data_IF_081631576065
#
_entry.id   IF_081631576065
#
_cell.length_a   1.000
_cell.length_b   1.000
_cell.length_c   1.000
_cell.angle_alpha   90.00
_cell.angle_beta   90.00
_cell.angle_gamma   90.00
#
_symmetry.space_group_name_H-M   'P 1'
#
loop_
_entity.id
_entity.type
_entity.pdbx_description
1 polymer ?
#
# COMPACT_ATOMS: atom_id res chain seq x y z
N UNK A 1 -17.66 -19.56 87.51
CA UNK A 1 -16.86 -20.21 85.97
C UNK A 1 -17.40 -19.29 84.91
N UNK A 2 -16.02 -18.97 84.56
CA UNK A 2 -16.37 -17.54 83.95
C UNK A 2 -15.73 -17.72 82.72
N UNK A 3 -16.81 -17.83 81.71
CA UNK A 3 -16.19 -18.26 80.14
C UNK A 3 -15.47 -17.26 79.44
N UNK A 4 -14.53 -17.34 78.93
CA UNK A 4 -13.58 -16.31 78.27
C UNK A 4 -14.08 -16.71 76.93
N UNK A 5 -14.74 -15.56 76.11
CA UNK A 5 -15.10 -15.98 74.35
C UNK A 5 -13.87 -15.37 73.94
N UNK A 6 -13.36 -15.94 72.66
CA UNK A 6 -11.86 -15.49 72.18
C UNK A 6 -12.40 -15.07 71.12
N UNK A 7 -12.58 -13.67 71.18
CA UNK A 7 -12.50 -12.94 69.45
C UNK A 7 -12.07 -13.01 68.03
N UNK A 8 -11.82 -13.86 67.31
CA UNK A 8 -11.20 -14.46 66.64
C UNK A 8 -11.27 -13.08 65.35
N UNK A 9 -10.85 -12.28 65.03
CA UNK A 9 -10.90 -10.89 64.18
C UNK A 9 -10.45 -11.52 63.04
N UNK A 10 -10.95 -12.26 61.95
CA UNK A 10 -10.56 -12.54 60.78
C UNK A 10 -10.35 -11.06 59.55
N UNK A 11 -9.01 -10.73 59.70
CA UNK A 11 -8.66 -10.03 58.81
C UNK A 11 -8.77 -9.98 57.48
N UNK A 12 -9.46 -9.80 56.45
CA UNK A 12 -9.83 -10.42 55.13
C UNK A 12 -8.69 -9.32 54.32
N UNK A 13 -7.54 -9.74 54.34
CA UNK A 13 -6.59 -8.82 53.46
C UNK A 13 -7.23 -8.52 51.70
N UNK A 14 -7.80 -8.03 51.48
CA UNK A 14 -8.15 -7.88 50.02
C UNK A 14 -6.90 -7.34 49.41
N UNK A 15 -5.91 -8.16 48.73
CA UNK A 15 -4.99 -7.41 47.39
C UNK A 15 -5.36 -7.70 46.78
N UNK A 16 -5.96 -6.03 45.90
CA UNK A 16 -6.71 -5.59 45.03
C UNK A 16 -5.34 -5.52 43.95
N UNK A 17 -4.85 -6.73 43.48
CA UNK A 17 -4.39 -6.72 41.99
C UNK A 17 -4.70 -5.58 41.14
N UNK A 18 -4.00 -4.42 41.38
CA UNK A 18 -4.45 -3.36 39.96
C UNK A 18 -3.64 -3.96 38.93
N UNK A 19 -4.05 -4.72 38.27
CA UNK A 19 -4.05 -5.10 37.14
C UNK A 19 -3.67 -3.97 35.90
N UNK A 20 -2.41 -3.16 36.57
CA UNK A 20 -1.68 -2.91 34.64
C UNK A 20 -2.06 -3.20 33.68
N UNK A 21 -3.18 -2.74 33.41
CA UNK A 21 -3.08 -2.96 31.46
C UNK A 21 -1.65 -2.71 31.22
N UNK A 22 -0.88 -3.35 30.99
CA UNK A 22 0.27 -3.16 29.95
C UNK A 22 -0.43 -2.61 28.55
N UNK A 23 -0.34 -1.98 28.25
CA UNK A 23 -0.38 -0.90 27.39
C UNK A 23 0.40 -1.64 25.90
N UNK A 24 -0.13 -2.98 25.72
CA UNK A 24 0.69 -3.69 24.18
C UNK A 24 1.11 -2.80 23.47
N UNK A 25 2.25 -2.15 23.00
CA UNK A 25 2.68 -1.58 21.74
C UNK A 25 2.33 -2.05 20.49
N UNK A 26 1.98 -3.43 20.61
CA UNK A 26 1.61 -4.43 19.58
C UNK A 26 1.59 -3.67 18.12
N UNK A 27 2.25 -3.91 16.77
CA UNK A 27 2.44 -2.96 16.16
C UNK A 27 0.88 -3.36 15.56
N UNK A 28 0.83 -5.04 15.25
CA UNK A 28 0.06 -5.90 15.03
C UNK A 28 -1.36 -6.16 15.61
N UNK A 29 -2.32 -6.62 15.54
CA UNK A 29 -3.60 -7.50 16.29
C UNK A 29 -3.62 -8.93 14.96
N UNK A 30 -3.24 -9.97 15.25
CA UNK A 30 -3.30 -10.75 14.32
C UNK A 30 -4.74 -11.75 15.00
N UNK A 31 -5.85 -12.17 13.87
CA UNK A 31 -6.36 -12.80 13.75
C UNK A 31 -6.23 -14.19 12.38
N UNK A 32 -5.87 -15.16 13.06
CA UNK A 32 -5.14 -16.03 11.89
C UNK A 32 -5.63 -17.21 12.52
N UNK A 33 -6.06 -18.41 11.62
CA UNK A 33 -6.33 -19.70 12.10
C UNK A 33 -4.98 -20.99 12.42
N UNK A 34 -4.20 -20.48 12.21
CA UNK A 34 -2.87 -21.12 12.98
C UNK A 34 -1.57 -20.12 13.24
N UNK A 35 -1.53 -19.88 14.31
CA UNK A 35 0.05 -19.33 15.37
C UNK A 35 0.88 -20.03 15.67
N UNK A 36 2.17 -19.68 15.14
CA UNK A 36 3.57 -20.34 15.70
C UNK A 36 3.91 -19.35 16.69
N UNK A 37 4.51 -18.88 17.92
CA UNK A 37 5.53 -17.71 18.27
C UNK A 37 6.71 -18.92 18.58
N UNK A 38 7.60 -17.82 17.68
CA UNK A 38 8.83 -17.96 18.41
C UNK A 38 9.81 -17.01 18.90
N UNK A 39 11.08 -17.45 19.26
CA UNK A 39 11.93 -16.56 19.43
C UNK A 39 11.61 -15.33 20.74
N UNK A 40 11.03 -16.08 21.63
CA UNK A 40 10.59 -15.75 22.82
C UNK A 40 9.56 -14.91 22.81
N UNK A 41 8.69 -15.19 22.00
CA UNK A 41 7.58 -14.30 21.28
C UNK A 41 7.95 -12.92 21.01
N UNK A 42 9.09 -13.02 20.46
CA UNK A 42 9.36 -11.57 19.40
C UNK A 42 9.70 -12.24 17.71
N UNK A 43 8.95 -13.50 17.71
CA UNK A 43 8.59 -13.61 16.02
C UNK A 43 7.67 -14.74 16.12
N UNK A 44 6.20 -13.80 15.55
CA UNK A 44 5.15 -14.78 15.31
C UNK A 44 4.79 -15.45 13.48
N UNK A 45 5.03 -16.63 13.38
CA UNK A 45 4.57 -17.20 12.16
C UNK A 45 3.29 -17.84 11.98
N UNK A 46 2.15 -17.31 10.77
CA UNK A 46 0.69 -17.03 10.92
C UNK A 46 0.47 -18.18 9.57
N UNK A 47 -0.56 -19.18 9.63
CA UNK A 47 -0.82 -20.17 8.85
C UNK A 47 -2.23 -20.33 8.69
N UNK A 48 -2.38 -21.30 7.03
CA UNK A 48 -3.97 -21.27 7.21
C UNK A 48 -5.00 -20.05 6.99
N UNK A 49 -4.32 -18.81 6.45
CA UNK A 49 -5.11 -17.69 6.29
C UNK A 49 -5.17 -16.71 7.44
N UNK A 50 -5.62 -15.99 7.06
CA UNK A 50 -6.08 -14.57 8.54
C UNK A 50 -5.60 -13.15 8.04
N UNK A 51 -5.98 -12.62 8.81
CA UNK A 51 -5.76 -11.10 8.98
C UNK A 51 -4.59 -10.78 9.72
N UNK A 52 -3.80 -9.51 9.80
CA UNK A 52 -3.12 -8.60 10.87
C UNK A 52 -3.77 -6.98 10.32
N UNK A 53 -4.29 -6.77 11.04
CA UNK A 53 -4.69 -5.41 11.62
C UNK A 53 -3.82 -4.76 12.85
N UNK A 54 -3.23 -3.09 11.68
CA UNK A 54 -2.44 -2.07 11.95
C UNK A 54 -3.40 -1.10 13.01
N UNK A 55 -2.80 -1.05 14.04
CA UNK A 55 -2.93 0.16 14.71
C UNK A 55 -3.81 1.44 14.25
N UNK A 56 -3.17 1.73 12.92
CA UNK A 56 -3.97 2.90 12.07
C UNK A 56 -5.30 2.55 11.55
N UNK A 57 -6.10 1.05 11.66
CA UNK A 57 -6.54 0.54 10.58
C UNK A 57 -6.44 -0.15 9.43
N UNK A 58 -5.25 -0.08 9.09
CA UNK A 58 -4.82 -0.83 7.69
C UNK A 58 -4.83 -2.23 8.43
N UNK A 59 -5.65 -2.94 7.22
CA UNK A 59 -5.70 -4.79 7.44
C UNK A 59 -5.24 -5.00 5.96
N UNK A 60 -3.86 -6.54 6.33
CA UNK A 60 -3.48 -7.51 5.86
C UNK A 60 -4.14 -8.64 5.93
N UNK A 61 -4.38 -9.36 4.85
CA UNK A 61 -5.38 -10.23 4.28
C UNK A 61 -4.44 -10.91 3.92
N UNK A 62 -3.55 -12.83 4.29
CA UNK A 62 -3.43 -13.32 3.63
C UNK A 62 -2.96 -14.92 3.66
N UNK A 63 -2.49 -15.90 3.04
CA UNK A 63 -2.33 -16.96 3.67
C UNK A 63 -1.28 -17.35 4.77
N UNK A 64 -0.14 -16.33 4.85
CA UNK A 64 0.90 -16.85 5.44
C UNK A 64 1.59 -15.37 5.99
N UNK A 65 1.69 -15.77 7.19
CA UNK A 65 2.59 -14.21 8.04
C UNK A 65 3.49 -14.55 8.63
N UNK A 66 4.80 -13.79 8.32
CA UNK A 66 6.02 -13.55 9.14
C UNK A 66 5.89 -12.39 9.73
N UNK A 67 5.95 -12.13 11.29
CA UNK A 67 6.22 -11.12 11.71
C UNK A 67 7.48 -10.96 13.00
N UNK A 68 8.32 -10.10 12.88
CA UNK A 68 9.18 -9.68 13.47
C UNK A 68 8.60 -8.86 14.04
N UNK A 69 9.12 -8.73 15.80
CA UNK A 69 8.34 -7.93 16.79
C UNK A 69 9.46 -6.60 17.17
N UNK A 70 10.96 -7.09 16.94
CA UNK A 70 12.21 -6.11 17.03
C UNK A 70 12.23 -5.44 15.91
N UNK A 71 11.91 -6.13 14.75
CA UNK A 71 12.05 -5.35 13.36
C UNK A 71 10.99 -4.44 12.95
N UNK A 72 9.53 -4.72 13.30
CA UNK A 72 8.39 -4.14 12.85
C UNK A 72 8.42 -4.44 11.61
N UNK A 73 8.42 -5.61 11.15
CA UNK A 73 8.60 -6.11 9.93
C UNK A 73 7.54 -6.99 10.01
N UNK A 74 6.52 -7.11 8.73
CA UNK A 74 5.82 -8.08 8.51
C UNK A 74 5.73 -8.56 7.16
N UNK A 75 6.01 -9.87 6.61
CA UNK A 75 6.20 -10.87 5.46
C UNK A 75 4.95 -11.06 5.57
N UNK A 76 4.02 -10.91 3.97
CA UNK A 76 3.02 -12.00 3.89
C UNK A 76 2.88 -12.84 2.48
N UNK A 77 2.77 -13.84 2.58
CA UNK A 77 2.78 -14.78 0.69
C UNK A 77 1.55 -15.38 1.21
N UNK A 78 0.55 -15.17 -0.57
CA UNK A 78 -0.36 -15.93 -0.96
C UNK A 78 -1.97 -15.05 -0.54
N UNK A 79 -2.91 -14.84 -1.37
CA UNK A 79 -3.17 -14.28 -1.62
C UNK A 79 -3.67 -12.85 -1.05
N UNK A 80 -2.49 -12.01 -1.23
CA UNK A 80 -2.50 -10.85 -0.08
C UNK A 80 -3.19 -9.65 -0.66
N UNK A 81 -4.07 -9.13 0.31
CA UNK A 81 -4.65 -8.12 -0.17
C UNK A 81 -4.48 -6.93 1.38
N UNK A 82 -3.98 -6.02 1.26
CA UNK A 82 -3.38 -4.75 1.91
C UNK A 82 -4.82 -3.72 1.30
N UNK A 83 -5.50 -3.53 2.69
CA UNK A 83 -6.60 -2.33 2.44
C UNK A 83 -6.52 -1.36 3.63
N UNK A 84 -6.45 0.07 3.22
CA UNK A 84 -6.20 1.64 3.78
C UNK A 84 -7.19 2.04 3.74
N UNK A 85 -7.97 1.98 4.62
CA UNK A 85 -9.16 2.63 4.62
C UNK A 85 -9.31 4.07 4.68
N UNK A 86 -7.79 5.07 5.45
CA UNK A 86 -8.03 6.35 5.32
C UNK A 86 -7.23 7.05 4.17
N UNK A 87 -7.02 6.45 3.29
CA UNK A 87 -6.61 6.44 2.06
C UNK A 87 -7.45 5.98 0.68
N UNK A 88 -8.49 5.93 1.32
CA UNK A 88 -8.98 4.61 0.13
C UNK A 88 -8.45 3.61 -0.91
N UNK A 89 -7.22 3.07 -0.42
CA UNK A 89 -6.57 2.36 -1.17
C UNK A 89 -6.57 0.78 -1.13
N UNK A 90 -6.93 -0.24 -1.97
CA UNK A 90 -6.76 -1.76 -1.87
C UNK A 90 -5.24 -2.24 -2.37
N UNK A 91 -4.70 -2.64 -1.75
CA UNK A 91 -3.25 -3.68 -3.08
C UNK A 91 -3.64 -5.16 -2.77
N UNK A 92 -3.27 -5.53 -3.84
CA UNK A 92 -3.39 -7.07 -3.33
C UNK A 92 -2.54 -7.51 -4.70
N UNK A 93 -1.56 -8.55 -4.31
CA UNK A 93 -0.33 -9.56 -4.94
C UNK A 93 -0.01 -10.65 -4.43
N UNK A 94 0.82 -11.19 -4.91
CA UNK A 94 1.21 -13.12 -4.45
C UNK A 94 2.05 -12.63 -2.84
N UNK A 95 3.11 -11.76 -2.77
CA UNK A 95 3.87 -11.55 -1.32
C UNK A 95 4.04 -10.15 -1.43
N UNK A 96 3.43 -9.68 0.12
CA UNK A 96 3.75 -8.40 0.57
C UNK A 96 4.76 -8.36 1.54
N UNK A 97 5.50 -7.09 1.84
CA UNK A 97 6.30 -6.89 3.35
C UNK A 97 6.16 -5.45 3.63
N UNK A 98 5.45 -5.17 4.64
CA UNK A 98 5.35 -4.00 5.49
C UNK A 98 6.24 -4.10 6.43
N UNK A 99 6.38 -2.59 6.34
CA UNK A 99 8.23 -1.89 6.98
C UNK A 99 7.56 -0.88 7.92
N UNK A 100 6.64 -1.08 9.05
CA UNK A 100 5.59 -0.56 10.24
C UNK A 100 6.59 0.11 10.40
N UNK A 101 7.35 0.58 10.90
CA UNK A 101 8.82 1.84 11.59
C UNK A 101 8.45 2.88 10.24
N UNK A 102 8.05 2.86 8.98
CA UNK A 102 8.34 3.10 7.72
C UNK A 102 7.03 4.07 7.35
N UNK A 103 6.26 3.11 7.26
CA UNK A 103 4.67 3.15 6.83
C UNK A 103 4.58 2.90 5.43
N UNK A 104 5.24 1.93 5.09
CA UNK A 104 6.00 1.27 3.46
C UNK A 104 5.34 0.09 3.60
N UNK A 105 4.45 -0.43 2.30
CA UNK A 105 4.42 -1.86 1.32
C UNK A 105 4.76 -2.02 0.44
N UNK A 106 5.65 -2.96 0.18
CA UNK A 106 6.28 -3.37 -1.04
C UNK A 106 6.04 -4.52 -1.18
N UNK A 107 5.61 -4.79 -2.55
CA UNK A 107 4.71 -5.87 -3.10
C UNK A 107 5.65 -6.38 -4.05
N UNK A 108 5.02 -7.96 -4.12
CA UNK A 108 5.63 -8.48 -5.90
C UNK A 108 4.58 -9.27 -6.04
N UNK A 109 4.89 -9.82 -7.56
CA UNK A 109 3.96 -10.75 -8.29
C UNK A 109 2.58 -10.20 -8.24
N UNK A 110 1.75 -10.06 -9.54
CA UNK A 110 0.88 -9.64 -10.09
C UNK A 110 0.17 -8.61 -8.99
N UNK A 111 1.37 -7.46 -8.95
CA UNK A 111 0.66 -6.26 -8.02
C UNK A 111 -0.68 -5.56 -8.51
N UNK A 112 -1.08 -5.16 -7.62
CA UNK A 112 -2.16 -4.31 -7.91
C UNK A 112 -2.49 -3.41 -7.03
N UNK A 113 -2.95 -2.08 -7.00
CA UNK A 113 -3.24 -0.65 -5.95
C UNK A 113 -4.73 -0.44 -6.78
N UNK A 114 -5.28 -0.04 -6.30
CA UNK A 114 -6.77 0.39 -6.59
C UNK A 114 -7.33 1.76 -5.91
N UNK A 115 -7.53 2.66 -6.26
CA UNK A 115 -8.63 3.73 -5.09
C UNK A 115 -9.94 3.75 -6.25
N UNK A 116 -10.87 4.85 -5.82
CA UNK A 116 -12.15 4.91 -6.46
C UNK A 116 -11.68 5.36 -8.04
N UNK A 117 -11.00 6.08 -8.37
CA UNK A 117 -10.88 6.61 -9.77
C UNK A 117 -9.45 6.10 -10.29
N UNK A 118 -8.37 4.99 -9.91
CA UNK A 118 -7.21 4.67 -10.40
C UNK A 118 -7.09 2.93 -10.27
N UNK A 119 -6.17 3.00 -11.12
CA UNK A 119 -5.67 1.41 -10.98
C UNK A 119 -4.04 1.67 -11.48
N UNK A 120 -3.76 0.87 -10.80
CA UNK A 120 -1.98 0.91 -10.75
C UNK A 120 -1.14 -0.73 -10.87
N UNK A 121 -0.69 -1.07 -12.10
CA UNK A 121 -0.60 -2.79 -11.61
C UNK A 121 0.74 -2.76 -12.38
N UNK A 122 1.36 -3.89 -11.85
CA UNK A 122 2.93 -4.05 -12.02
C UNK A 122 3.50 -5.30 -11.83
N UNK A 123 4.81 -5.59 -12.47
CA UNK A 123 5.39 -6.61 -11.15
C UNK A 123 5.56 -6.40 -9.84
N UNK A 124 5.82 -5.09 -9.31
CA UNK A 124 6.14 -4.88 -8.20
C UNK A 124 5.76 -3.22 -7.91
N UNK A 125 5.11 -3.23 -6.59
CA UNK A 125 5.09 -1.76 -6.42
C UNK A 125 5.33 -1.52 -4.62
N UNK A 126 5.73 -0.31 -5.10
CA UNK A 126 6.12 0.21 -3.42
C UNK A 126 5.09 1.18 -2.93
N UNK A 127 4.10 1.34 -1.68
CA UNK A 127 3.56 2.79 -1.55
C UNK A 127 4.09 2.64 0.04
N UNK A 128 4.55 4.18 -0.16
CA UNK A 128 4.33 5.13 0.92
C UNK A 128 3.13 5.65 1.43
N UNK A 129 3.10 5.09 2.47
CA UNK A 129 1.88 5.50 3.23
C UNK A 129 1.77 7.13 3.61
N UNK A 130 2.43 7.73 4.34
CA UNK A 130 3.00 8.62 4.96
C UNK A 130 3.02 10.05 3.69
N UNK A 131 3.28 9.78 2.71
CA UNK A 131 3.38 10.38 1.43
C UNK A 131 2.84 10.51 0.36
N UNK A 132 1.75 8.94 0.26
CA UNK A 132 0.61 8.76 -0.47
C UNK A 132 1.46 8.79 -1.82
N UNK A 133 3.02 8.12 -2.14
CA UNK A 133 3.45 8.01 -3.09
C UNK A 133 3.42 6.42 -3.80
N UNK A 134 3.07 5.99 -4.89
CA UNK A 134 2.95 4.79 -5.74
C UNK A 134 4.37 4.78 -6.58
N UNK A 135 5.21 3.64 -6.63
CA UNK A 135 5.91 3.29 -7.46
C UNK A 135 6.06 2.12 -7.94
N UNK A 136 5.21 2.07 -9.46
CA UNK A 136 5.58 0.64 -10.13
C UNK A 136 6.42 0.47 -10.57
N UNK A 137 7.01 -0.88 -10.89
CA UNK A 137 8.28 -1.44 -11.60
C UNK A 137 8.02 -2.67 -12.30
N UNK A 138 8.59 -2.57 -13.34
CA UNK A 138 8.62 -3.75 -14.51
C UNK A 138 6.93 -3.77 -14.74
N UNK A 139 6.77 -3.28 -16.27
CA UNK A 139 5.90 -3.12 -16.76
C UNK A 139 4.63 -3.06 -16.19
N UNK A 140 5.27 -1.62 -15.98
CA UNK A 140 3.80 -0.98 -14.96
C UNK A 140 2.74 -0.10 -15.69
N UNK A 141 1.81 -0.49 -15.48
CA UNK A 141 0.35 -0.26 -16.43
C UNK A 141 -0.30 1.19 -15.38
N UNK A 142 -0.75 2.36 -15.69
CA UNK A 142 -1.40 2.82 -14.46
C UNK A 142 -3.09 3.34 -15.12
N UNK A 143 -4.41 3.52 -15.05
CA UNK A 143 -5.28 3.91 -15.63
C UNK A 143 -6.18 4.66 -14.51
N UNK A 144 -6.47 5.61 -15.41
CA UNK A 144 -7.51 6.79 -14.88
C UNK A 144 -8.89 6.62 -15.68
N UNK A 145 -9.89 6.37 -14.78
CA UNK A 145 -10.77 5.81 -15.44
C UNK A 145 -12.08 7.18 -15.79
N UNK A 146 -11.38 8.27 -14.95
CA UNK A 146 -12.28 9.60 -14.88
C UNK A 146 -11.89 10.01 -16.01
N UNK A 147 -10.17 10.42 -16.01
CA UNK A 147 -9.69 10.91 -17.37
C UNK A 147 -9.55 10.25 -19.04
N UNK A 148 -10.00 9.03 -18.75
CA UNK A 148 -9.77 7.71 -19.74
C UNK A 148 -8.72 7.86 -20.21
N UNK A 149 -7.95 7.64 -19.53
CA UNK A 149 -6.02 7.66 -19.92
C UNK A 149 -5.57 6.62 -19.46
N UNK A 150 -4.97 5.43 -20.24
CA UNK A 150 -4.17 4.94 -19.59
C UNK A 150 -2.43 4.97 -19.79
N UNK A 151 -1.29 4.94 -18.63
CA UNK A 151 -0.38 5.17 -19.20
C UNK A 151 0.68 3.84 -18.85
N UNK A 152 1.69 3.70 -19.72
CA UNK A 152 2.39 2.59 -19.61
C UNK A 152 3.69 2.86 -19.70
N UNK A 153 4.64 2.38 -18.79
CA UNK A 153 6.19 2.50 -18.86
C UNK A 153 6.82 1.42 -17.95
N UNK A 154 8.00 1.45 -17.84
CA UNK A 154 9.18 0.24 -17.33
C UNK A 154 8.76 0.82 -15.87
N UNK A 155 9.00 2.02 -15.65
CA UNK A 155 8.70 2.31 -14.25
C UNK A 155 7.56 3.83 -13.92
N UNK A 156 6.61 3.55 -12.80
CA UNK A 156 5.76 4.81 -12.94
C UNK A 156 5.96 5.28 -11.41
N UNK A 157 5.90 6.18 -11.10
CA UNK A 157 5.61 6.86 -9.48
C UNK A 157 4.70 7.88 -9.90
N UNK A 158 3.22 7.81 -9.05
CA UNK A 158 2.17 8.23 -8.79
C UNK A 158 2.66 9.40 -7.34
N UNK A 159 2.29 10.76 -7.61
CA UNK A 159 2.28 11.16 -6.48
C UNK A 159 0.71 11.83 -6.10
N UNK A 160 -0.05 11.22 -5.31
CA UNK A 160 -1.48 11.02 -5.07
C UNK A 160 -1.49 12.77 -4.53
N UNK A 161 -1.39 12.84 -4.02
CA UNK A 161 -1.65 14.28 -3.50
C UNK A 161 -1.69 15.58 -4.23
N UNK A 162 -0.40 15.33 -5.18
CA UNK A 162 -0.34 16.34 -6.03
C UNK A 162 -0.89 16.05 -7.54
N UNK A 163 -1.53 15.08 -7.79
CA UNK A 163 -2.58 14.22 -8.69
C UNK A 163 -1.25 14.29 -9.72
N UNK A 164 0.03 13.83 -9.88
CA UNK A 164 1.18 13.87 -10.76
C UNK A 164 1.43 12.51 -11.11
N UNK A 165 1.65 11.99 -12.47
CA UNK A 165 2.00 10.44 -12.33
C UNK A 165 3.66 11.23 -13.29
N UNK A 166 4.60 10.55 -13.31
CA UNK A 166 6.10 10.25 -13.98
C UNK A 166 6.30 9.07 -14.58
N UNK A 167 6.96 8.68 -15.31
CA UNK A 167 7.51 7.92 -15.88
C UNK A 167 8.80 7.64 -16.71
N UNK A 168 9.30 6.60 -16.12
CA UNK A 168 10.69 6.21 -17.44
C UNK A 168 10.84 5.28 -18.07
N UNK A 169 11.37 4.87 -18.66
CA UNK A 169 11.17 3.49 -19.88
C UNK A 169 10.10 3.68 -21.01
N UNK A 170 10.00 3.50 -22.01
CA UNK A 170 9.53 3.71 -22.62
C UNK A 170 7.56 3.56 -22.49
N UNK A 171 7.91 4.89 -22.41
CA UNK A 171 6.97 5.87 -21.55
C UNK A 171 5.82 5.47 -22.73
N UNK A 172 4.19 5.69 -22.61
CA UNK A 172 3.68 5.61 -23.48
C UNK A 172 2.14 6.16 -22.64
N UNK A 173 1.29 7.25 -23.13
CA UNK A 173 0.03 7.34 -22.88
C UNK A 173 -0.56 7.40 -24.07
N UNK A 174 -1.99 6.46 -23.58
CA UNK A 174 -3.11 6.90 -24.82
C UNK A 174 -4.19 7.20 -24.07
N UNK A 175 -5.08 7.67 -24.35
CA UNK A 175 -6.57 8.31 -24.69
C UNK A 175 -7.23 7.78 -26.27
N UNK A 176 -8.76 8.03 -25.84
CA UNK A 176 -9.51 7.96 -26.92
C UNK A 176 -9.12 8.07 -28.62
N UNK A 177 -8.81 9.21 -28.15
CA UNK A 177 -8.26 9.90 -29.91
C UNK A 177 -6.42 10.66 -29.95
N UNK A 178 -5.90 9.97 -29.04
CA UNK A 178 -3.95 10.29 -29.01
C UNK A 178 -3.70 9.39 -28.50
N UNK A 179 -2.43 9.21 -28.88
CA UNK A 179 -1.17 8.59 -28.35
C UNK A 179 0.13 9.53 -28.09
N UNK A 180 0.95 9.55 -27.11
CA UNK A 180 2.01 9.96 -27.01
C UNK A 180 2.79 9.30 -26.29
N UNK A 181 4.20 8.79 -27.18
CA UNK A 181 5.32 7.91 -26.42
C UNK A 181 6.77 8.97 -26.38
N UNK A 182 6.97 8.60 -25.44
CA UNK A 182 8.62 9.18 -24.99
C UNK A 182 9.50 8.17 -23.95
N UNK A 183 10.76 8.91 -24.09
CA UNK A 183 11.20 8.31 -22.84
C UNK A 183 10.89 7.99 -21.83
N UNK A 184 10.32 9.39 -21.46
CA UNK A 184 9.87 9.44 -20.07
C UNK A 184 8.30 10.60 -20.30
N UNK A 185 7.41 10.58 -19.37
CA UNK A 185 6.34 11.34 -19.29
C UNK A 185 6.10 11.71 -18.03
N UNK A 186 5.49 13.09 -17.83
CA UNK A 186 5.27 13.92 -17.16
C UNK A 186 3.41 13.95 -17.15
N UNK A 187 2.48 13.20 -16.08
CA UNK A 187 1.35 13.83 -16.77
C UNK A 187 0.48 14.43 -15.43
N UNK A 188 0.33 15.86 -15.34
CA UNK A 188 -0.16 16.76 -14.80
C UNK A 188 -1.64 16.68 -14.57
N UNK A 189 -2.74 15.90 -14.01
CA UNK A 189 -3.97 15.32 -13.99
C UNK A 189 -5.06 16.38 -13.63
N UNK A 190 -4.70 17.39 -12.81
CA UNK A 190 -5.28 18.56 -12.16
C UNK A 190 -5.55 19.10 -13.72
N UNK A 191 -4.29 20.10 -14.53
CA UNK A 191 -4.16 20.84 -15.47
C UNK A 191 -4.32 19.73 -16.72
N UNK A 192 -4.55 18.80 -16.78
CA UNK A 192 -4.74 17.71 -18.36
C UNK A 192 -3.48 18.13 -19.12
N UNK A 193 -2.25 18.13 -18.36
CA UNK A 193 -1.18 18.79 -19.38
C UNK A 193 -0.23 17.07 -19.38
N UNK A 194 0.31 16.80 -20.92
CA UNK A 194 1.26 15.93 -20.21
C UNK A 194 2.21 16.84 -20.83
N UNK A 195 3.74 15.98 -20.56
CA UNK A 195 4.84 16.80 -21.22
C UNK A 195 5.72 15.41 -21.68
N UNK A 196 5.78 15.28 -22.34
CA UNK A 196 6.81 14.05 -22.94
C UNK A 196 8.36 14.68 -23.63
N UNK A 197 9.33 13.53 -23.03
CA UNK A 197 10.62 14.29 -23.25
C UNK A 197 11.48 12.94 -23.58
N UNK A 198 12.17 13.22 -24.55
CA UNK A 198 13.40 12.45 -25.35
C UNK A 198 12.64 11.63 -26.01
N UNK A 199 13.08 11.78 -27.67
CA UNK A 199 12.41 11.19 -29.12
C UNK A 199 10.53 11.09 -28.46
N UNK A 200 10.63 12.34 -28.41
CA UNK A 200 8.72 12.25 -27.90
C UNK A 200 8.19 12.16 -29.31
N UNK A 201 7.26 11.41 -29.80
CA UNK A 201 6.02 11.50 -30.94
C UNK A 201 4.30 11.64 -29.64
N UNK A 202 3.74 12.39 -30.42
CA UNK A 202 2.42 12.66 -30.54
C UNK A 202 1.67 12.53 -31.54
N UNK A 203 0.62 11.25 -31.48
CA UNK A 203 0.15 11.20 -32.50
C UNK A 203 -2.05 11.47 -32.10
N UNK A 204 -2.25 12.56 -32.99
CA UNK A 204 -3.92 12.68 -33.00
C UNK A 204 -4.59 11.94 -33.81
N UNK A 205 -5.23 11.13 -33.41
CA UNK A 205 -5.86 10.46 -34.56
C UNK A 205 -7.13 10.69 -35.32
N UNK A 206 -7.86 11.91 -34.69
CA UNK A 206 -8.98 12.77 -34.98
C UNK A 206 -8.65 13.85 -36.49
N UNK A 207 -7.32 14.02 -36.38
CA UNK A 207 -7.34 14.82 -36.86
C UNK A 207 -5.34 14.30 -37.71
N UNK A 208 -5.63 13.26 -38.01
CA UNK A 208 -4.57 12.37 -38.87
C UNK A 208 -3.02 12.77 -38.35
N UNK A 209 -2.36 13.69 -37.38
CA UNK A 209 -1.36 13.98 -37.27
C UNK A 209 -0.38 13.78 -36.62
N UNK A 210 0.38 13.39 -37.14
CA UNK A 210 1.74 12.98 -36.13
C UNK A 210 2.96 14.14 -35.91
N UNK A 211 3.30 14.41 -34.94
CA UNK A 211 4.59 15.44 -34.24
C UNK A 211 5.50 14.58 -33.68
N UNK A 212 6.20 14.73 -34.53
CA UNK A 212 8.06 14.49 -33.54
C UNK A 212 8.87 15.50 -33.31
N UNK A 213 9.53 15.30 -32.07
CA UNK A 213 10.64 16.45 -31.24
C UNK A 213 11.04 15.87 -29.84
N UNK A 214 12.01 16.48 -29.59
CA UNK A 214 13.25 16.44 -28.56
C UNK A 214 11.98 16.44 -27.67
N UNK A 215 10.98 17.35 -27.00
CA UNK A 215 10.00 17.62 -25.85
C UNK A 215 8.45 18.40 -26.60
N UNK A 216 7.80 17.55 -26.12
CA UNK A 216 6.01 17.88 -26.49
C UNK A 216 5.49 18.28 -25.12
N UNK A 217 5.11 19.75 -25.09
CA UNK A 217 3.81 19.29 -24.27
C UNK A 217 2.77 19.53 -25.05
N UNK A 218 1.68 18.19 -24.61
CA UNK A 218 -0.09 18.07 -25.16
C UNK A 218 -0.79 18.72 -23.63
N UNK A 219 -1.19 19.21 -24.32
CA UNK A 219 -2.77 20.11 -23.38
C UNK A 219 -4.24 18.88 -23.89
N UNK A 220 -4.56 18.16 -23.22
CA UNK A 220 -5.75 17.57 -23.36
C UNK A 220 -6.96 18.56 -23.05
N UNK A 221 -7.33 18.52 -24.09
CA UNK A 221 -8.82 19.27 -24.13
C UNK A 221 -10.01 18.45 -23.12
N UNK A 222 -11.01 19.01 -22.57
CA UNK A 222 -12.24 18.09 -21.75
C UNK A 222 -13.26 18.28 -23.12
#
# INVERSE_FOLDING_TARGET
MRNKLKNFIFIFFCFSFLCKSANSNEAFIFNITEIEILENGNQINGYKGGTATSKDGSIITADKFFFNKLTNILEVTGNVKYLDSSNDIIITSDKAIYLKNEEKVYTTGNSKAVNANNTITASSLEYDKINNIFKAKKNAVAEDFEKETTIYADEITYLKNEEKVFTTGNSKAVNENNTITASSLEYDKINNIFKAKKNAVAEDFEKETTTYADEITYLKNE
#
